data_IF_041685259551
#
_entry.id   IF_041685259551
#
_cell.length_a   1.000
_cell.length_b   1.000
_cell.length_c   1.000
_cell.angle_alpha   90.00
_cell.angle_beta   90.00
_cell.angle_gamma   90.00
#
_symmetry.space_group_name_H-M   'P 1'
#
loop_
_entity.id
_entity.type
_entity.pdbx_description
1 polymer ?
#
# COMPACT_ATOMS: atom_id res chain seq x y z
N UNK A 1 -53.18 -23.70 -65.19
CA UNK A 1 -53.92 -22.32 -64.21
C UNK A 1 -52.36 -21.82 -63.79
N UNK A 2 -52.67 -20.07 -63.13
CA UNK A 2 -51.17 -19.42 -62.83
C UNK A 2 -50.50 -19.60 -61.56
N UNK A 3 -49.05 -19.37 -61.92
CA UNK A 3 -48.02 -17.95 -61.55
C UNK A 3 -46.60 -18.56 -61.82
N UNK A 4 -46.07 -16.83 -62.69
CA UNK A 4 -45.14 -16.79 -63.10
C UNK A 4 -43.30 -16.93 -61.97
N UNK A 5 -42.76 -16.97 -62.80
CA UNK A 5 -40.87 -17.35 -62.24
C UNK A 5 -40.46 -15.50 -62.14
N UNK A 6 -39.90 -15.29 -61.19
CA UNK A 6 -38.98 -14.13 -61.17
C UNK A 6 -37.99 -14.03 -60.48
N UNK A 7 -37.37 -14.05 -60.92
CA UNK A 7 -35.22 -13.25 -60.75
C UNK A 7 -35.21 -12.93 -59.52
N UNK A 8 -33.71 -13.02 -59.30
CA UNK A 8 -32.75 -12.18 -57.99
C UNK A 8 -32.36 -10.87 -58.22
N UNK A 9 -32.31 -10.40 -56.81
CA UNK A 9 -31.93 -8.77 -56.93
C UNK A 9 -31.03 -8.62 -55.35
N UNK A 10 -29.96 -8.60 -55.11
CA UNK A 10 -29.07 -7.60 -55.36
C UNK A 10 -29.30 -6.22 -54.34
N UNK A 11 -28.53 -6.03 -53.61
CA UNK A 11 -27.42 -5.67 -53.33
C UNK A 11 -27.06 -4.29 -52.15
N UNK A 12 -26.19 -4.66 -51.20
CA UNK A 12 -25.03 -3.92 -50.41
C UNK A 12 -25.83 -2.65 -49.49
N UNK A 13 -25.26 -2.66 -48.20
CA UNK A 13 -24.07 -1.81 -47.56
C UNK A 13 -25.25 -0.35 -46.71
N UNK A 14 -25.08 -0.80 -45.87
CA UNK A 14 -25.49 0.52 -44.80
C UNK A 14 -25.32 0.26 -43.63
N UNK A 15 -24.04 0.38 -42.82
CA UNK A 15 -24.00 1.09 -42.05
C UNK A 15 -23.87 1.08 -40.38
N UNK A 16 -23.15 0.82 -39.85
CA UNK A 16 -22.34 1.18 -38.31
C UNK A 16 -23.97 1.68 -36.95
N UNK A 17 -23.16 1.15 -36.12
CA UNK A 17 -23.46 1.86 -34.66
C UNK A 17 -24.53 1.94 -34.32
N UNK A 18 -25.10 1.96 -33.16
CA UNK A 18 -24.28 1.85 -31.94
C UNK A 18 -25.05 0.71 -30.47
N UNK A 19 -24.99 0.49 -29.70
CA UNK A 19 -25.00 0.67 -28.10
C UNK A 19 -24.33 -0.65 -27.39
N UNK A 20 -23.45 -0.59 -26.70
CA UNK A 20 -23.05 -1.33 -25.56
C UNK A 20 -24.03 -0.24 -24.29
N UNK A 21 -23.92 -0.63 -23.03
CA UNK A 21 -24.80 -0.02 -22.03
C UNK A 21 -25.73 -1.08 -21.71
N UNK A 22 -26.04 -1.39 -20.58
CA UNK A 22 -26.28 -1.65 -19.42
C UNK A 22 -26.18 -2.74 -18.67
N UNK A 23 -25.14 -3.34 -17.87
CA UNK A 23 -25.30 -3.61 -16.73
C UNK A 23 -23.93 -4.24 -16.21
N UNK A 24 -23.57 -3.57 -15.69
CA UNK A 24 -21.82 -3.59 -14.65
C UNK A 24 -22.56 -3.08 -13.65
N UNK A 25 -23.16 -3.81 -12.43
CA UNK A 25 -23.83 -3.72 -11.21
C UNK A 25 -23.85 -4.79 -10.50
N UNK A 26 -22.75 -5.25 -9.44
CA UNK A 26 -21.54 -4.47 -9.26
C UNK A 26 -20.79 -4.79 -8.91
N UNK A 27 -19.50 -4.56 -9.53
CA UNK A 27 -18.54 -4.41 -8.52
C UNK A 27 -18.38 -3.41 -7.78
N UNK A 28 -18.99 -3.76 -6.55
CA UNK A 28 -18.12 -2.50 -5.40
C UNK A 28 -16.80 -2.72 -5.89
N UNK A 29 -16.71 -1.54 -6.22
CA UNK A 29 -15.14 -1.49 -5.96
C UNK A 29 -14.93 -1.17 -4.49
N UNK A 30 -14.23 -2.31 -4.63
CA UNK A 30 -13.85 -2.72 -3.22
C UNK A 30 -12.65 -1.44 -2.62
N UNK A 31 -13.64 -1.05 -1.80
CA UNK A 31 -12.77 0.27 -1.22
C UNK A 31 -11.94 0.56 -0.57
N UNK A 32 -11.17 0.57 -1.04
CA UNK A 32 -9.29 0.27 -0.15
C UNK A 32 -9.41 0.88 0.87
N UNK A 33 -9.17 -0.21 2.04
CA UNK A 33 -9.55 0.03 3.45
C UNK A 33 -8.46 1.01 3.04
N UNK A 34 -8.72 2.38 3.94
CA UNK A 34 -7.37 3.05 3.91
C UNK A 34 -6.44 2.93 5.30
N UNK A 35 -7.30 1.67 6.21
CA UNK A 35 -6.33 1.24 7.22
C UNK A 35 -5.13 -0.04 6.58
N UNK A 36 -5.15 -0.12 4.78
CA UNK A 36 -4.39 -1.31 4.53
C UNK A 36 -3.03 -0.50 4.17
N UNK A 37 -1.88 -1.54 4.90
CA UNK A 37 -0.93 -1.00 4.59
C UNK A 37 -0.18 -2.08 4.41
N UNK A 38 1.11 -2.09 3.89
CA UNK A 38 2.09 -3.13 2.65
C UNK A 38 3.00 -3.11 3.28
N UNK A 39 3.84 -3.99 3.52
CA UNK A 39 5.10 -4.20 3.96
C UNK A 39 6.35 -3.96 2.80
N UNK A 40 7.06 -3.17 3.11
CA UNK A 40 8.39 -2.38 2.41
C UNK A 40 9.74 -3.37 2.91
N UNK A 41 10.38 -3.56 2.08
CA UNK A 41 11.81 -4.39 2.69
C UNK A 41 13.34 -3.37 2.15
N UNK A 42 12.41 -1.86 2.23
CA UNK A 42 13.60 -0.97 2.10
C UNK A 42 13.87 -0.46 2.95
N UNK A 43 13.76 -0.92 4.48
CA UNK A 43 14.36 -0.37 5.33
C UNK A 43 15.47 -1.13 6.52
N UNK A 44 16.31 -0.95 6.75
CA UNK A 44 17.30 -1.57 7.76
C UNK A 44 16.56 -0.91 8.96
N UNK A 45 16.42 -1.42 9.81
CA UNK A 45 15.78 -1.12 11.67
C UNK A 45 16.36 -1.73 12.55
N UNK A 46 17.36 -0.92 13.19
CA UNK A 46 17.91 -0.94 14.30
C UNK A 46 17.38 -0.51 15.58
N UNK A 47 17.48 -1.15 17.04
CA UNK A 47 17.12 -0.37 18.31
C UNK A 47 19.01 0.02 18.70
N UNK A 48 18.67 0.54 19.21
CA UNK A 48 20.33 1.41 20.42
C UNK A 48 20.49 0.79 21.38
N UNK A 49 19.60 -0.43 22.08
CA UNK A 49 20.00 -1.20 22.49
C UNK A 49 20.33 -2.51 22.11
N UNK A 50 19.86 -2.98 21.28
CA UNK A 50 19.57 -4.31 20.86
C UNK A 50 19.61 -4.47 19.10
N UNK A 51 20.91 -4.87 19.16
CA UNK A 51 21.45 -5.29 17.99
C UNK A 51 21.20 -6.67 16.92
N UNK A 52 20.78 -6.90 17.95
CA UNK A 52 20.29 -8.09 17.47
C UNK A 52 18.28 -8.35 17.22
N UNK A 53 17.82 -7.10 17.60
CA UNK A 53 16.44 -6.38 17.00
C UNK A 53 16.35 -6.06 15.38
N UNK A 54 15.20 -6.80 15.16
CA UNK A 54 14.07 -6.92 14.26
C UNK A 54 12.76 -6.03 13.90
N UNK A 55 12.67 -5.57 12.95
CA UNK A 55 11.24 -5.03 12.76
C UNK A 55 11.09 -5.10 10.89
N UNK A 56 9.60 -5.73 10.53
CA UNK A 56 8.74 -5.46 9.49
C UNK A 56 8.40 -4.32 9.61
N UNK A 57 8.63 -3.11 8.04
CA UNK A 57 8.29 -1.91 8.09
C UNK A 57 7.16 -1.88 6.92
N UNK A 58 6.04 -1.54 7.32
CA UNK A 58 4.94 -1.44 6.51
C UNK A 58 4.53 0.19 6.11
N UNK A 59 4.08 0.14 4.83
CA UNK A 59 3.72 1.30 4.25
C UNK A 59 2.09 1.92 4.11
N UNK A 60 1.83 2.59 4.01
CA UNK A 60 0.17 3.45 3.95
C UNK A 60 0.37 3.51 2.41
N UNK A 61 -1.13 3.52 2.37
CA UNK A 61 -1.31 3.72 0.93
C UNK A 61 -1.10 5.08 0.15
N UNK A 62 -1.35 5.50 0.81
CA UNK A 62 -0.93 7.37 0.72
C UNK A 62 0.52 7.80 0.84
N UNK A 63 1.63 7.25 1.35
CA UNK A 63 2.68 7.31 1.57
C UNK A 63 2.63 8.13 2.44
N UNK A 64 2.08 8.26 3.71
CA UNK A 64 2.57 9.58 4.42
C UNK A 64 2.86 8.94 5.90
N UNK A 65 2.41 7.43 5.79
CA UNK A 65 3.06 6.98 7.22
C UNK A 65 3.79 5.80 6.77
N UNK A 66 4.84 5.25 8.02
CA UNK A 66 5.42 4.10 8.08
C UNK A 66 4.73 2.94 9.01
N UNK A 67 4.98 1.63 9.55
CA UNK A 67 4.57 1.36 10.55
C UNK A 67 5.48 0.15 10.33
N UNK A 68 6.16 1.15 11.98
CA UNK A 68 7.62 0.01 12.38
C UNK A 68 6.81 -1.73 13.21
N UNK A 69 7.28 -2.22 12.85
CA UNK A 69 6.22 -3.60 14.16
C UNK A 69 7.55 -4.58 14.32
N UNK A 70 8.18 -4.51 15.47
CA UNK A 70 9.26 -5.41 15.66
C UNK A 70 8.68 -6.60 15.88
N UNK A 71 9.60 -7.82 15.49
CA UNK A 71 9.48 -8.98 15.57
C UNK A 71 8.92 -9.77 17.07
N UNK A 72 9.09 -8.79 17.97
CA UNK A 72 9.06 -9.17 19.68
C UNK A 72 8.64 -8.26 20.55
N UNK A 73 7.59 -8.06 21.28
CA UNK A 73 7.49 -7.01 22.36
C UNK A 73 5.99 -6.53 22.07
N UNK A 74 5.24 -5.90 23.21
CA UNK A 74 3.98 -5.73 22.59
C UNK A 74 3.51 -4.57 21.98
N UNK A 75 4.40 -3.81 21.63
CA UNK A 75 4.48 -2.41 20.75
C UNK A 75 4.91 -2.07 19.53
N UNK A 76 4.20 -1.12 18.61
CA UNK A 76 4.53 -1.21 17.12
C UNK A 76 4.35 0.36 17.07
N UNK A 77 4.94 0.77 15.84
CA UNK A 77 4.96 2.28 16.08
C UNK A 77 5.03 2.94 14.46
N UNK A 78 3.15 3.38 14.47
CA UNK A 78 3.32 4.29 13.62
C UNK A 78 3.64 5.76 13.55
N UNK A 79 4.59 6.00 11.95
CA UNK A 79 5.51 7.38 11.84
C UNK A 79 4.55 8.53 10.95
N UNK A 80 4.24 9.62 11.35
CA UNK A 80 3.55 10.17 10.54
C UNK A 80 4.82 10.92 9.51
N UNK A 81 4.89 11.08 8.39
CA UNK A 81 6.50 11.05 7.52
C UNK A 81 6.32 12.75 7.00
N UNK A 82 4.74 13.09 7.38
CA UNK A 82 4.27 15.14 7.00
C UNK A 82 4.50 15.34 7.74
N UNK A 83 3.97 15.29 9.23
CA UNK A 83 4.46 15.96 10.63
C UNK A 83 5.54 15.49 11.38
N UNK A 84 6.41 14.48 10.78
CA UNK A 84 7.51 13.77 11.89
C UNK A 84 7.13 13.93 13.35
N UNK A 85 5.75 12.96 13.24
CA UNK A 85 5.29 12.36 14.53
C UNK A 85 5.23 10.86 14.76
N UNK A 86 5.75 10.21 15.90
CA UNK A 86 5.31 9.29 15.87
C UNK A 86 3.87 8.47 16.60
N UNK A 87 3.31 7.37 16.71
CA UNK A 87 2.07 6.89 17.60
C UNK A 87 2.35 5.88 17.61
N UNK A 88 1.98 5.33 19.33
CA UNK A 88 2.64 4.25 19.57
C UNK A 88 0.82 3.38 19.52
N UNK A 89 1.29 2.18 19.06
CA UNK A 89 0.24 1.40 19.00
C UNK A 89 0.56 -0.37 19.47
N UNK A 90 -0.93 -0.59 20.03
CA UNK A 90 -0.80 -2.28 21.00
C UNK A 90 -0.18 -3.19 19.22
N UNK A 91 0.63 -3.91 19.39
CA UNK A 91 0.40 -4.98 18.68
C UNK A 91 -1.04 -5.83 18.40
N UNK A 92 -1.40 -6.19 18.97
CA UNK A 92 -2.70 -7.12 19.46
C UNK A 92 -3.70 -6.35 18.64
N UNK A 93 -4.23 -4.72 18.43
CA UNK A 93 -4.61 -4.09 17.78
C UNK A 93 -4.54 -3.96 16.24
N UNK A 94 -3.43 -4.90 15.41
CA UNK A 94 -3.07 -4.91 14.26
C UNK A 94 -3.54 -6.03 14.27
N UNK A 95 -4.33 -5.90 12.46
CA UNK A 95 -4.30 -7.21 11.86
C UNK A 95 -3.25 -7.46 10.93
N UNK A 96 -3.03 -8.48 11.00
CA UNK A 96 -1.42 -8.82 10.01
C UNK A 96 -2.19 -10.22 9.52
N UNK A 97 -2.01 -9.80 7.86
CA UNK A 97 -1.81 -11.01 7.11
C UNK A 97 -0.88 -10.89 6.41
N UNK A 98 -0.39 -11.67 4.99
CA UNK A 98 1.00 -12.33 4.61
C UNK A 98 0.98 -10.65 3.78
N UNK A 99 2.08 -10.11 3.91
CA UNK A 99 2.61 -9.18 3.08
C UNK A 99 2.12 -7.64 3.59
N UNK A 100 0.68 -7.39 4.61
CA UNK A 100 -0.72 -6.47 4.67
C UNK A 100 -0.87 -6.40 6.32
N UNK A 101 -0.76 -5.20 6.88
CA UNK A 101 -1.43 -4.93 7.95
C UNK A 101 -2.41 -3.73 7.82
N UNK A 102 -3.20 -4.48 8.56
CA UNK A 102 -4.46 -3.27 9.07
C UNK A 102 -4.16 -2.58 10.04
N UNK A 103 -4.12 -1.32 10.46
CA UNK A 103 -3.29 -0.77 11.28
C UNK A 103 -5.05 0.04 11.68
N UNK A 104 -5.13 0.43 13.27
CA UNK A 104 -6.34 0.81 13.54
C UNK A 104 -6.29 2.69 12.96
N UNK A 105 -7.52 3.32 13.19
CA UNK A 105 -7.48 4.78 12.66
C UNK A 105 -6.16 5.70 14.20
N UNK A 106 -4.96 6.43 13.38
CA UNK A 106 -4.55 7.18 13.94
C UNK A 106 -4.90 8.40 14.24
N UNK A 107 -5.79 9.05 13.92
CA UNK A 107 -6.26 10.39 14.39
C UNK A 107 -6.83 10.37 15.71
N UNK A 108 -7.06 9.94 16.70
CA UNK A 108 -6.99 9.86 18.11
C UNK A 108 -6.37 9.00 18.48
N UNK A 109 -5.30 9.07 18.51
CA UNK A 109 -3.62 8.44 19.24
C UNK A 109 -2.89 9.73 19.52
N UNK A 110 -2.51 9.59 20.77
CA UNK A 110 -1.50 10.73 21.51
C UNK A 110 -0.25 10.42 20.81
N UNK A 111 0.59 11.22 20.26
CA UNK A 111 1.56 11.36 19.96
C UNK A 111 2.97 10.78 20.43
N UNK A 112 3.49 9.96 20.45
CA UNK A 112 4.41 9.01 21.30
C UNK A 112 5.88 9.72 21.37
N UNK A 113 6.28 10.35 19.98
CA UNK A 113 7.60 11.11 20.30
C UNK A 113 7.59 11.54 18.79
N UNK A 114 8.85 12.96 18.43
CA UNK A 114 8.62 13.44 16.99
C UNK A 114 9.77 12.62 16.90
N UNK A 115 9.65 12.18 15.27
CA UNK A 115 10.99 11.71 14.79
C UNK A 115 11.76 12.98 14.30
N UNK A 116 13.06 12.55 14.00
CA UNK A 116 14.07 13.03 13.42
C UNK A 116 14.55 12.37 12.34
N UNK A 117 14.65 13.68 10.87
CA UNK A 117 15.30 13.27 10.15
C UNK A 117 16.66 13.40 9.32
N UNK A 118 17.58 12.94 9.37
CA UNK A 118 19.17 13.27 9.09
C UNK A 118 19.83 12.00 8.08
N UNK A 119 20.25 12.66 7.08
CA UNK A 119 20.96 11.96 6.56
C UNK A 119 20.21 10.92 5.42
N UNK A 120 19.07 10.93 5.36
CA UNK A 120 17.89 9.98 5.09
C UNK A 120 17.93 8.85 5.45
N UNK A 121 18.08 8.68 7.05
CA UNK A 121 18.12 8.04 8.01
C UNK A 121 16.69 8.78 8.87
N UNK A 122 15.25 7.50 9.38
CA UNK A 122 14.68 7.71 10.57
C UNK A 122 15.36 8.01 11.28
N UNK A 123 14.86 8.55 12.65
CA UNK A 123 14.89 8.26 14.15
C UNK A 123 13.82 8.35 15.09
N UNK A 124 13.65 7.87 15.99
CA UNK A 124 12.62 8.35 16.89
C UNK A 124 12.39 7.43 18.11
N UNK A 125 12.60 8.69 19.60
CA UNK A 125 12.70 7.62 20.51
C UNK A 125 11.54 6.83 21.23
N UNK A 126 11.97 5.53 21.68
CA UNK A 126 11.19 4.70 22.29
C UNK A 126 11.78 4.80 23.88
N UNK A 127 10.56 3.78 24.49
CA UNK A 127 10.53 3.84 26.13
C UNK A 127 11.94 3.87 26.47
N UNK A 128 12.83 3.11 26.43
CA UNK A 128 13.94 2.43 26.83
C UNK A 128 15.25 2.83 25.80
N UNK A 129 15.05 3.28 24.64
CA UNK A 129 16.48 3.47 23.94
C UNK A 129 15.84 4.55 21.81
N UNK A 130 16.69 4.37 20.99
CA UNK A 130 16.07 5.02 20.14
C UNK A 130 16.13 3.72 19.00
N UNK A 131 14.85 4.02 18.41
CA UNK A 131 14.65 3.22 17.01
C UNK A 131 15.10 3.97 15.76
N UNK A 132 16.22 3.60 15.21
CA UNK A 132 16.31 3.81 13.77
C UNK A 132 16.26 2.97 12.93
N UNK A 133 15.72 4.09 11.92
CA UNK A 133 15.23 3.42 10.30
C UNK A 133 16.65 3.89 8.99
N UNK A 134 17.22 3.13 8.40
CA UNK A 134 17.85 3.71 7.56
C UNK A 134 17.40 2.62 5.90
N UNK A 135 17.36 3.45 5.27
CA UNK A 135 17.25 2.67 3.66
C UNK A 135 18.43 2.03 3.27
N UNK A 136 17.72 0.63 3.41
CA UNK A 136 18.63 0.19 2.87
C UNK A 136 19.52 -0.30 1.21
N UNK A 137 20.06 -1.16 0.66
CA UNK A 137 20.85 -0.74 -0.15
C UNK A 137 20.31 -0.17 -0.99
N UNK A 138 19.96 0.66 -2.33
CA UNK A 138 18.90 0.83 -3.81
C UNK A 138 19.58 -0.84 -4.52
N UNK A 139 18.44 -1.07 -4.23
CA UNK A 139 17.88 -2.51 -5.54
C UNK A 139 19.00 -2.06 -7.33
N UNK A 140 20.42 -1.95 -7.18
CA UNK A 140 20.70 -1.94 -8.70
C UNK A 140 20.81 -3.31 -9.62
N UNK A 141 19.95 -2.54 -10.12
CA UNK A 141 19.54 -3.56 -11.08
C UNK A 141 18.54 -2.99 -12.59
N UNK A 142 19.05 -3.37 -13.81
CA UNK A 142 18.44 -2.41 -14.95
C UNK A 142 16.65 -3.67 -14.52
N UNK A 143 15.96 -2.33 -13.91
CA UNK A 143 14.28 -2.37 -14.35
C UNK A 143 14.26 -2.13 -15.98
N UNK A 144 14.16 -3.29 -16.33
CA UNK A 144 13.24 -3.46 -17.96
C UNK A 144 11.99 -2.99 -18.03
N UNK A 145 11.81 -1.71 -18.19
CA UNK A 145 10.50 -0.90 -18.09
C UNK A 145 9.86 -1.23 -19.46
N UNK A 146 10.15 -2.73 -20.51
CA UNK A 146 9.40 -3.22 -20.77
C UNK A 146 8.93 -4.33 -20.90
N UNK A 147 8.83 -5.07 -19.40
CA UNK A 147 8.11 -5.97 -18.64
C UNK A 147 7.33 -5.58 -17.85
N UNK A 148 6.96 -3.95 -18.15
CA UNK A 148 5.98 -3.38 -17.26
C UNK A 148 4.63 -2.76 -17.68
N UNK A 149 4.26 -3.06 -19.33
CA UNK A 149 3.23 -2.85 -20.23
C UNK A 149 3.13 -4.08 -21.07
#
# INVERSE_FOLDING_TARGET
>A
MRRPPDRPSKIRSGLFLALAWVFLLGSSSAGSDPNAWRLVNVYDVTHSLDKTWSAQVFQSKDFKYLLVLPETGPDAWALDLMTLQGYRLAVTEIGLTEGRARVPPLARRAPAGALDREGGSLSFAVGDGTVTMTPGEPLVGEVSLSLLF
#
